data_IF_943109037436
#
_entry.id   IF_943109037436
#
_cell.length_a   1.000
_cell.length_b   1.000
_cell.length_c   1.000
_cell.angle_alpha   90.00
_cell.angle_beta   90.00
_cell.angle_gamma   90.00
#
_symmetry.space_group_name_H-M   'P 1'
#
loop_
_entity.id
_entity.type
_entity.pdbx_description
1 polymer ?
#
# COMPACT_ATOMS: atom_id res chain seq x y z
N UNK A 1 -32.40 54.78 46.42
CA UNK A 1 -32.61 53.94 44.43
C UNK A 1 -31.92 54.41 43.78
N UNK A 2 -31.50 53.46 43.14
CA UNK A 2 -30.90 52.05 42.78
C UNK A 2 -29.69 52.18 41.89
N UNK A 3 -28.57 51.45 41.88
CA UNK A 3 -27.43 51.13 41.41
C UNK A 3 -27.39 51.09 39.45
N UNK A 4 -26.53 50.97 38.87
CA UNK A 4 -26.53 50.57 37.80
C UNK A 4 -26.29 49.21 36.91
N UNK A 5 -27.00 48.41 36.03
CA UNK A 5 -26.83 47.29 35.77
C UNK A 5 -27.25 46.61 34.30
N UNK A 6 -26.48 45.55 33.96
CA UNK A 6 -26.47 44.73 32.63
C UNK A 6 -26.62 45.28 31.13
N UNK A 7 -25.53 45.72 30.34
CA UNK A 7 -24.94 44.49 29.71
C UNK A 7 -26.34 44.43 28.63
N UNK A 8 -26.27 45.00 27.56
CA UNK A 8 -26.58 45.01 25.95
C UNK A 8 -25.82 43.99 25.46
N UNK A 9 -26.40 42.71 25.28
CA UNK A 9 -25.60 41.82 24.28
C UNK A 9 -24.85 42.21 23.68
N UNK A 10 -23.62 41.35 23.33
CA UNK A 10 -22.96 41.42 22.30
C UNK A 10 -23.49 40.97 21.02
N UNK A 11 -23.32 41.07 19.85
CA UNK A 11 -23.61 40.21 18.59
C UNK A 11 -22.91 38.64 18.79
N UNK A 12 -23.84 37.62 19.29
CA UNK A 12 -22.35 36.32 18.87
C UNK A 12 -22.33 35.96 17.93
N UNK A 13 -21.01 36.38 17.26
CA UNK A 13 -19.77 36.23 15.85
C UNK A 13 -19.55 34.68 16.32
N UNK A 14 -20.28 33.77 16.56
CA UNK A 14 -19.92 32.47 16.58
C UNK A 14 -20.52 31.90 14.90
N UNK A 15 -19.76 32.30 13.98
CA UNK A 15 -19.78 31.83 12.48
C UNK A 15 -18.26 31.89 11.96
N UNK A 16 -17.96 30.97 11.58
CA UNK A 16 -16.48 30.94 11.09
C UNK A 16 -15.21 31.23 11.58
N UNK A 17 -14.48 30.50 12.63
CA UNK A 17 -13.24 30.58 11.80
C UNK A 17 -12.63 30.02 11.00
N UNK A 18 -12.81 30.91 9.65
CA UNK A 18 -11.77 30.79 8.57
C UNK A 18 -10.76 31.20 9.48
N UNK A 19 -9.72 30.32 10.36
CA UNK A 19 -8.07 30.04 10.00
C UNK A 19 -7.91 30.31 7.86
N UNK A 20 -8.06 31.04 8.10
CA UNK A 20 -7.13 31.76 6.46
C UNK A 20 -5.40 31.28 6.97
N UNK A 21 -5.01 29.84 6.76
CA UNK A 21 -3.60 29.13 6.91
C UNK A 21 -3.58 30.18 5.80
N UNK A 22 -2.39 30.87 6.05
CA UNK A 22 -1.41 31.64 4.63
C UNK A 22 -0.82 30.60 4.02
N UNK A 23 -1.16 30.85 2.49
CA UNK A 23 -0.91 30.23 1.19
C UNK A 23 -0.49 31.26 0.08
N UNK A 24 -0.12 32.37 0.11
CA UNK A 24 0.60 33.50 -0.43
C UNK A 24 1.64 33.43 -0.63
N UNK A 25 2.25 32.60 0.11
CA UNK A 25 3.75 32.36 -0.15
C UNK A 25 4.93 31.23 -0.21
N UNK A 26 3.97 29.92 -0.80
CA UNK A 26 4.13 28.94 -1.03
C UNK A 26 4.59 28.78 -2.55
N UNK A 27 5.60 28.18 -2.87
CA UNK A 27 5.86 27.91 -4.46
C UNK A 27 4.74 27.54 -5.07
N UNK A 28 4.19 27.41 -5.95
CA UNK A 28 3.23 26.71 -7.20
C UNK A 28 3.03 25.08 -6.59
N UNK A 29 4.28 24.46 -6.97
CA UNK A 29 4.14 22.62 -6.66
C UNK A 29 3.16 22.77 -5.47
N UNK A 30 3.88 23.32 -4.22
CA UNK A 30 3.18 23.06 -3.02
C UNK A 30 1.79 23.36 -3.04
N UNK A 31 1.43 24.46 -3.07
CA UNK A 31 -0.13 25.33 -3.75
C UNK A 31 -0.70 23.95 -4.45
N UNK A 32 -0.32 23.31 -5.70
CA UNK A 32 -0.83 22.19 -6.32
C UNK A 32 -0.78 20.92 -5.94
N UNK A 33 -0.24 20.18 -5.00
CA UNK A 33 -0.57 19.42 -4.30
C UNK A 33 -1.59 19.36 -3.17
N UNK A 34 -1.49 20.56 -2.14
CA UNK A 34 -2.90 21.43 -1.32
C UNK A 34 -4.10 20.74 -1.88
N UNK A 35 -4.08 21.94 -2.91
CA UNK A 35 -5.22 21.76 -3.90
C UNK A 35 -5.60 20.21 -4.51
N UNK A 36 -4.54 19.20 -4.68
CA UNK A 36 -4.78 18.06 -4.50
C UNK A 36 -5.82 17.91 -3.53
N UNK A 37 -4.94 17.24 -2.24
CA UNK A 37 -5.65 16.59 -0.82
C UNK A 37 -6.84 17.41 -0.99
N UNK A 38 -6.77 19.12 -1.08
CA UNK A 38 -8.37 19.50 -0.78
C UNK A 38 -9.51 18.88 -1.56
N UNK A 39 -8.92 18.62 -2.87
CA UNK A 39 -9.88 17.72 -3.76
C UNK A 39 -10.27 16.61 -3.43
N UNK A 40 -9.82 15.59 -2.89
CA UNK A 40 -9.70 14.66 -2.23
C UNK A 40 -10.58 14.48 -1.10
N UNK A 41 -10.85 15.72 -0.44
CA UNK A 41 -11.75 15.83 1.12
C UNK A 41 -10.79 15.72 2.02
N UNK A 42 -9.57 16.04 1.81
CA UNK A 42 -8.28 15.60 3.11
C UNK A 42 -8.01 16.96 3.50
N UNK A 43 -8.73 17.97 4.42
CA UNK A 43 -8.63 19.13 5.33
C UNK A 43 -7.35 19.41 6.13
N UNK A 44 -7.22 17.75 6.75
CA UNK A 44 -6.30 17.93 7.92
C UNK A 44 -5.20 17.08 7.58
N UNK A 45 -3.73 17.35 7.20
CA UNK A 45 -2.56 16.83 7.02
C UNK A 45 -1.06 17.05 7.52
N UNK A 46 -0.39 16.47 7.92
CA UNK A 46 0.93 16.39 8.47
C UNK A 46 1.57 17.14 7.13
N UNK A 47 2.52 18.43 7.96
CA UNK A 47 3.19 19.19 6.91
C UNK A 47 4.13 18.67 5.95
N UNK A 48 4.70 16.75 6.47
CA UNK A 48 5.71 16.20 5.94
C UNK A 48 5.44 15.56 4.69
N UNK A 49 3.99 15.19 4.67
CA UNK A 49 3.16 14.42 3.65
C UNK A 49 3.15 15.31 2.52
N UNK A 50 3.23 16.69 2.38
CA UNK A 50 3.31 17.39 1.30
C UNK A 50 4.49 17.27 0.75
N UNK A 51 5.55 17.24 0.90
CA UNK A 51 7.55 17.20 1.10
C UNK A 51 7.49 15.86 0.69
N UNK A 52 7.01 14.67 1.09
CA UNK A 52 6.68 13.32 0.67
C UNK A 52 6.33 13.31 -0.95
N UNK A 53 5.11 14.02 -1.33
CA UNK A 53 4.07 13.50 -2.41
C UNK A 53 4.93 13.93 -3.32
N UNK A 54 5.57 15.56 -3.24
CA UNK A 54 6.46 16.53 -3.92
C UNK A 54 7.51 15.67 -4.58
N UNK A 55 8.86 15.14 -3.50
CA UNK A 55 9.72 13.66 -3.86
C UNK A 55 8.88 13.23 -4.46
N UNK A 56 7.64 12.15 -4.28
CA UNK A 56 7.63 11.13 -5.25
C UNK A 56 6.96 11.06 -6.36
N UNK A 57 6.13 12.33 -6.30
CA UNK A 57 6.38 13.42 -7.69
C UNK A 57 7.62 13.03 -8.97
N UNK A 58 8.16 14.13 -8.30
CA UNK A 58 9.56 14.11 -9.34
C UNK A 58 10.38 12.89 -9.24
N UNK A 59 10.73 11.98 -8.31
CA UNK A 59 11.66 10.77 -8.71
C UNK A 59 10.66 9.86 -9.90
N UNK A 60 9.19 10.06 -9.91
CA UNK A 60 8.27 9.00 -10.35
C UNK A 60 8.92 9.61 -11.97
N UNK A 61 8.49 10.87 -12.28
CA UNK A 61 8.23 11.44 -13.27
C UNK A 61 9.77 11.33 -14.28
N UNK A 62 10.31 11.50 -13.13
CA UNK A 62 12.20 11.44 -13.76
C UNK A 62 12.44 9.80 -14.15
N UNK A 63 11.81 9.10 -13.33
CA UNK A 63 12.11 7.35 -13.79
C UNK A 63 11.51 6.88 -14.89
N UNK A 64 10.47 7.41 -15.16
CA UNK A 64 9.59 7.73 -16.26
C UNK A 64 10.29 7.99 -17.45
N UNK A 65 10.57 9.19 -17.23
CA UNK A 65 11.42 10.18 -18.51
C UNK A 65 12.71 9.31 -19.06
N UNK A 66 13.33 8.87 -18.18
CA UNK A 66 14.76 8.19 -18.34
C UNK A 66 14.46 6.63 -18.70
N UNK A 67 13.29 6.07 -18.00
CA UNK A 67 13.04 4.46 -18.69
C UNK A 67 12.55 4.63 -20.01
N UNK A 68 12.09 6.18 -20.43
CA UNK A 68 11.58 6.53 -21.92
C UNK A 68 12.79 6.86 -22.80
N UNK A 69 13.85 7.45 -22.15
CA UNK A 69 15.14 7.92 -23.07
C UNK A 69 15.63 6.49 -23.10
N UNK A 70 15.70 5.71 -22.47
CA UNK A 70 16.39 4.19 -23.21
C UNK A 70 15.71 3.32 -23.95
N UNK A 71 14.30 3.38 -23.68
CA UNK A 71 13.18 2.84 -24.75
C UNK A 71 13.54 3.35 -26.42
N UNK A 72 13.44 5.13 -26.45
CA UNK A 72 14.10 6.00 -27.94
C UNK A 72 15.57 5.22 -28.56
N UNK A 73 15.99 5.55 -27.22
CA UNK A 73 17.49 5.08 -27.78
C UNK A 73 17.79 3.41 -28.67
N UNK A 74 16.76 2.54 -28.05
CA UNK A 74 16.54 1.49 -28.49
C UNK A 74 16.00 1.27 -29.87
N UNK A 75 14.90 2.21 -29.83
CA UNK A 75 14.25 2.45 -31.35
C UNK A 75 15.11 2.74 -32.26
N UNK A 76 14.77 1.54 -33.53
CA UNK A 76 15.52 2.00 -34.48
C UNK A 76 14.97 2.65 -35.73
N UNK A 77 14.57 4.16 -34.83
CA UNK A 77 13.85 5.31 -35.51
C UNK A 77 15.11 6.75 -35.71
N UNK A 78 14.73 7.08 -37.15
CA UNK A 78 16.15 7.86 -37.58
C UNK A 78 16.12 8.99 -36.28
N UNK A 79 14.90 9.49 -35.75
CA UNK A 79 15.26 10.46 -34.48
C UNK A 79 15.14 9.95 -33.53
N UNK A 80 15.90 10.15 -32.22
CA UNK A 80 15.84 9.67 -30.86
C UNK A 80 15.40 10.54 -30.01
N UNK A 81 14.51 11.21 -30.46
CA UNK A 81 13.08 11.87 -29.75
C UNK A 81 12.31 11.51 -28.82
N UNK A 82 12.02 11.66 -27.37
CA UNK A 82 11.10 10.67 -26.74
C UNK A 82 9.94 11.05 -27.28
N UNK A 83 9.40 10.12 -27.79
CA UNK A 83 7.60 10.47 -27.96
C UNK A 83 7.36 9.57 -27.01
N UNK A 84 5.42 10.25 -27.20
CA UNK A 84 4.21 10.01 -25.93
C UNK A 84 3.96 7.78 -26.05
N UNK A 85 4.75 7.03 -27.29
CA UNK A 85 4.87 6.03 -27.40
C UNK A 85 5.44 5.42 -26.30
N UNK A 86 6.66 5.60 -26.01
CA UNK A 86 8.15 5.54 -25.22
C UNK A 86 7.00 5.83 -24.04
N UNK A 87 6.67 7.17 -23.60
CA UNK A 87 6.50 7.09 -22.23
C UNK A 87 5.44 5.89 -22.14
N UNK A 88 4.18 5.82 -23.00
CA UNK A 88 3.63 5.03 -22.81
C UNK A 88 4.01 3.66 -22.35
N UNK A 89 5.19 3.03 -23.03
CA UNK A 89 5.93 1.83 -22.93
C UNK A 89 6.65 2.11 -21.72
N UNK A 90 7.26 2.83 -21.34
CA UNK A 90 7.92 3.14 -20.29
C UNK A 90 7.02 2.60 -18.79
N UNK A 91 5.73 3.51 -18.54
CA UNK A 91 4.83 3.63 -17.41
C UNK A 91 4.41 1.52 -17.70
N UNK A 92 4.02 1.07 -18.67
CA UNK A 92 3.47 -0.52 -18.47
C UNK A 92 4.27 -0.89 -17.68
N UNK A 93 6.03 -0.74 -18.49
CA UNK A 93 6.70 -1.35 -17.98
C UNK A 93 6.86 -1.52 -16.56
N UNK A 94 6.82 -0.62 -15.87
CA UNK A 94 7.06 0.19 -14.58
C UNK A 94 6.01 -0.39 -13.69
N UNK A 95 4.48 -0.49 -14.15
CA UNK A 95 3.53 -0.94 -13.52
C UNK A 95 3.02 -2.48 -12.70
N UNK A 96 3.88 -3.21 -13.68
CA UNK A 96 3.89 -4.57 -13.27
C UNK A 96 4.07 -4.82 -11.60
N UNK A 97 5.18 -4.10 -11.38
CA UNK A 97 6.07 -3.79 -10.05
C UNK A 97 5.18 -3.44 -8.69
N UNK A 98 4.45 -2.17 -9.26
CA UNK A 98 3.61 -1.11 -8.17
C UNK A 98 2.21 -1.46 -8.09
N UNK A 99 1.86 -1.57 -9.54
CA UNK A 99 0.08 -1.81 -9.64
C UNK A 99 -0.49 -3.01 -9.15
N UNK A 100 -0.88 -3.46 -8.12
CA UNK A 100 -1.44 -4.85 -7.53
C UNK A 100 -2.94 -4.37 -8.37
N UNK A 101 -3.28 -4.49 -9.18
CA UNK A 101 -4.62 -4.37 -10.49
C UNK A 101 -5.12 -5.74 -9.22
N UNK A 102 -6.53 -5.15 -8.67
CA UNK A 102 -7.34 -6.11 -7.43
C UNK A 102 -7.38 -7.68 -8.45
N UNK A 103 -7.12 -8.54 -8.03
CA UNK A 103 -7.31 -10.12 -8.63
C UNK A 103 -9.05 -10.31 -9.29
N UNK A 104 -8.87 -10.05 -10.04
CA UNK A 104 -10.18 -10.12 -11.27
C UNK A 104 -11.12 -11.03 -10.36
N UNK A 105 -12.73 -10.60 -10.49
CA UNK A 105 -13.99 -11.58 -10.12
C UNK A 105 -13.58 -13.74 -10.32
N UNK A 106 -13.40 -13.50 -12.51
CA UNK A 106 -12.90 -14.80 -12.15
C UNK A 106 -12.03 -15.42 -11.41
N UNK A 107 -10.83 -15.07 -11.40
CA UNK A 107 -10.01 -15.77 -10.96
C UNK A 107 -9.84 -15.76 -8.87
N UNK A 108 -10.47 -14.45 -8.92
CA UNK A 108 -10.99 -15.29 -7.30
C UNK A 108 -12.25 -15.97 -7.14
N UNK A 109 -13.23 -16.16 -7.95
CA UNK A 109 -14.01 -17.28 -8.14
C UNK A 109 -13.33 -18.93 -8.83
N UNK A 110 -12.08 -19.07 -9.49
CA UNK A 110 -11.46 -20.25 -9.96
C UNK A 110 -10.70 -20.67 -8.15
N UNK A 111 -10.03 -19.79 -7.79
CA UNK A 111 -9.22 -20.09 -6.29
C UNK A 111 -10.33 -20.11 -5.85
N UNK A 112 -11.32 -20.00 -4.86
CA UNK A 112 -12.21 -20.28 -4.55
C UNK A 112 -12.97 -21.27 -4.47
N UNK A 113 -13.30 -21.90 -5.95
CA UNK A 113 -13.56 -23.43 -6.29
C UNK A 113 -12.81 -24.34 -6.22
N UNK A 114 -11.71 -24.09 -6.23
CA UNK A 114 -10.17 -25.00 -6.28
C UNK A 114 -10.41 -25.42 -4.65
N UNK A 115 -10.42 -24.31 -3.45
CA UNK A 115 -9.91 -24.46 -1.72
C UNK A 115 -11.60 -24.71 -1.35
N UNK A 116 -12.57 -24.65 -1.86
CA UNK A 116 -14.51 -25.06 -1.31
C UNK A 116 -14.45 -26.17 -1.84
N UNK A 117 -13.96 -26.95 -2.63
CA UNK A 117 -14.02 -28.20 -3.16
C UNK A 117 -13.64 -29.01 -2.33
N UNK A 118 -12.90 -28.74 -1.55
CA UNK A 118 -12.05 -29.70 -0.19
C UNK A 118 -13.02 -29.95 0.62
N UNK A 119 -13.46 -31.23 0.95
CA UNK A 119 -14.75 -31.55 1.73
C UNK A 119 -14.33 -31.02 3.02
N UNK A 120 -14.92 -30.53 4.28
CA UNK A 120 -14.89 -29.96 5.28
C UNK A 120 -14.27 -31.14 6.32
N UNK A 121 -13.45 -31.11 6.85
CA UNK A 121 -12.24 -31.89 7.98
C UNK A 121 -13.85 -32.80 9.41
N UNK A 122 -13.86 -33.54 9.26
CA UNK A 122 -14.56 -33.49 10.42
C UNK A 122 -14.38 -33.22 11.64
N UNK A 123 -14.88 -33.01 12.37
CA UNK A 123 -15.29 -32.12 13.69
C UNK A 123 -15.25 -33.40 14.74
N UNK A 124 -13.82 -33.54 15.60
CA UNK A 124 -13.80 -34.71 16.58
C UNK A 124 -14.95 -34.46 17.59
N UNK A 125 -15.39 -33.57 18.23
CA UNK A 125 -15.64 -33.42 19.27
C UNK A 125 -16.30 -31.92 19.91
N UNK A 126 -17.91 -31.54 19.84
CA UNK A 126 -18.02 -29.98 19.99
C UNK A 126 -17.21 -29.25 21.10
N UNK A 127 -16.21 -28.60 20.88
CA UNK A 127 -15.73 -27.27 21.51
C UNK A 127 -14.15 -27.87 21.04
N UNK A 128 -13.47 -28.82 20.75
CA UNK A 128 -12.30 -28.77 20.54
C UNK A 128 -12.07 -28.29 19.02
N UNK A 129 -10.89 -27.71 18.65
CA UNK A 129 -10.71 -27.63 17.26
C UNK A 129 -10.38 -28.68 16.46
N UNK A 130 -9.87 -28.17 15.16
CA UNK A 130 -9.36 -29.34 14.24
C UNK A 130 -8.14 -30.45 14.93
N UNK A 131 -8.64 -31.66 14.63
CA UNK A 131 -7.25 -32.98 15.35
C UNK A 131 -5.97 -32.32 15.57
N UNK A 132 -5.77 -31.82 14.52
CA UNK A 132 -4.27 -31.11 14.10
C UNK A 132 -3.29 -30.90 15.56
N UNK A 133 -2.62 -31.71 16.27
CA UNK A 133 -1.91 -31.41 17.34
C UNK A 133 -0.47 -30.97 17.02
N UNK A 134 -0.42 -30.37 15.38
CA UNK A 134 0.52 -29.99 14.71
C UNK A 134 0.75 -28.42 14.71
N UNK A 135 -0.41 -27.71 15.29
CA UNK A 135 -0.67 -26.08 14.87
C UNK A 135 -0.43 -25.34 15.62
N UNK A 136 -0.37 -26.08 17.14
CA UNK A 136 -0.27 -24.85 18.14
C UNK A 136 1.20 -24.42 18.08
N UNK A 137 1.18 -22.81 18.13
CA UNK A 137 2.17 -22.21 18.20
C UNK A 137 2.80 -21.96 19.88
N UNK A 138 3.35 -22.88 20.47
CA UNK A 138 3.85 -22.78 21.87
C UNK A 138 4.33 -22.05 21.93
N UNK A 139 4.20 -20.84 22.96
CA UNK A 139 5.25 -19.98 23.55
C UNK A 139 6.76 -20.49 23.64
N UNK A 140 7.28 -21.78 23.54
CA UNK A 140 8.50 -22.26 23.91
C UNK A 140 9.41 -22.64 22.93
N UNK A 141 9.02 -22.58 21.54
CA UNK A 141 9.80 -22.63 20.15
C UNK A 141 9.59 -22.14 19.37
N UNK A 142 10.20 -20.76 19.05
CA UNK A 142 10.59 -19.73 18.03
C UNK A 142 11.34 -20.88 17.09
N UNK A 143 12.08 -21.75 17.30
CA UNK A 143 12.45 -22.41 16.49
C UNK A 143 12.17 -23.93 15.41
N UNK A 144 10.35 -23.82 16.23
CA UNK A 144 10.26 -25.16 15.23
C UNK A 144 9.26 -24.89 14.51
N UNK A 145 9.99 -24.46 13.12
CA UNK A 145 9.18 -23.70 11.83
C UNK A 145 7.78 -24.82 11.13
N UNK A 146 7.03 -24.84 11.84
CA UNK A 146 5.94 -25.51 10.75
C UNK A 146 6.21 -25.99 9.27
N UNK A 147 6.56 -27.11 9.55
CA UNK A 147 6.41 -27.89 8.25
C UNK A 147 5.16 -28.51 8.05
N UNK A 148 4.34 -27.36 7.40
CA UNK A 148 2.60 -27.92 6.88
C UNK A 148 3.53 -29.45 6.03
N UNK A 149 2.20 -30.16 6.29
CA UNK A 149 2.14 -31.28 5.32
C UNK A 149 2.15 -31.11 4.00
N UNK A 150 2.47 -31.12 2.88
CA UNK A 150 3.41 -30.97 1.51
C UNK A 150 1.76 -30.04 0.76
N UNK A 151 0.67 -30.72 1.49
CA UNK A 151 -0.46 -30.40 0.53
C UNK A 151 -1.37 -29.51 0.96
N UNK A 152 -0.63 -28.87 2.21
CA UNK A 152 -0.98 -27.96 2.85
C UNK A 152 -0.28 -26.00 2.64
N UNK A 153 0.76 -27.03 2.09
CA UNK A 153 1.61 -25.48 1.63
C UNK A 153 1.08 -24.88 0.67
N UNK A 154 0.43 -23.28 0.46
CA UNK A 154 0.27 -22.58 -0.34
C UNK A 154 1.60 -21.93 -1.23
N UNK A 155 1.81 -23.04 -2.42
CA UNK A 155 2.76 -23.13 -3.78
C UNK A 155 2.51 -21.77 -4.26
N UNK A 156 1.92 -20.20 -3.58
CA UNK A 156 2.01 -19.20 -4.45
C UNK A 156 3.32 -18.26 -4.63
N UNK A 157 4.63 -19.30 -4.95
CA UNK A 157 5.55 -18.56 -5.38
C UNK A 157 6.39 -20.51 -5.58
N UNK A 158 6.77 -20.29 -7.05
CA UNK A 158 7.17 -21.16 -7.97
C UNK A 158 8.98 -21.47 -7.41
N UNK A 159 9.61 -20.73 -6.95
CA UNK A 159 11.01 -20.71 -6.73
C UNK A 159 11.35 -20.39 -5.56
N UNK A 160 10.63 -20.84 -4.09
CA UNK A 160 10.54 -21.08 -2.83
C UNK A 160 11.80 -21.99 -2.70
N UNK A 161 13.13 -21.84 -3.03
CA UNK A 161 13.63 -23.04 -1.98
C UNK A 161 14.32 -22.89 -0.95
N UNK A 162 13.74 -23.80 -0.11
CA UNK A 162 14.09 -23.33 1.67
C UNK A 162 15.81 -23.69 2.32
N UNK A 163 15.95 -22.98 2.59
CA UNK A 163 17.90 -22.32 3.16
C UNK A 163 17.37 -23.78 4.10
N UNK A 164 18.60 -24.59 3.80
CA UNK A 164 19.45 -25.82 4.69
C UNK A 164 20.00 -25.17 6.13
N UNK A 165 19.39 -24.60 7.02
CA UNK A 165 20.03 -24.23 8.21
C UNK A 165 20.85 -25.72 8.63
N UNK A 166 22.03 -25.37 8.94
CA UNK A 166 23.27 -26.18 9.24
C UNK A 166 23.42 -26.85 10.55
N UNK A 167 22.58 -27.56 11.26
CA UNK A 167 22.52 -28.54 12.51
C UNK A 167 24.12 -28.93 12.58
N UNK A 168 24.40 -27.58 13.77
CA UNK A 168 25.64 -27.96 14.46
C UNK A 168 25.78 -28.78 15.57
N UNK A 169 26.26 -29.89 15.34
CA UNK A 169 26.04 -30.66 16.43
C UNK A 169 27.18 -29.80 17.62
N UNK A 170 26.45 -29.66 18.96
CA UNK A 170 26.81 -29.44 19.87
C UNK A 170 27.06 -31.20 20.23
N UNK A 171 28.40 -31.48 20.53
CA UNK A 171 29.08 -32.79 21.26
C UNK A 171 29.09 -32.69 22.70
N UNK A 172 29.34 -33.61 23.91
CA UNK A 172 28.76 -33.57 25.17
C UNK A 172 30.39 -32.97 26.12
#
# INVERSE_FOLDING_TARGET
>A
MAAPDARKRRPDRDAEQQEAGQDDGDPEDITMIKNVLKSMGVEEFEPGVVDTLLQYAYRHVTDVVESAAVIAGQARRERKDVTYDDLKLALRMQQGLLQGHPPTAETLKAMAGERNGRPLPVVARPGQGPASRVVGLDKKDWQTYVRLPAEDRCTVMPNYRPLKLKESRENP
#
